data_IF_356470852670
#
_entry.id   IF_356470852670
#
_cell.length_a   1.000
_cell.length_b   1.000
_cell.length_c   1.000
_cell.angle_alpha   90.00
_cell.angle_beta   90.00
_cell.angle_gamma   90.00
#
_symmetry.space_group_name_H-M   'P 1'
#
loop_
_entity.id
_entity.type
_entity.pdbx_description
1 polymer ?
#
# COMPACT_ATOMS: atom_id res chain seq x y z
N UNK A 1 25.00 11.31 -9.35
CA UNK A 1 23.69 10.54 -9.32
C UNK A 1 22.06 11.22 -10.02
N UNK A 2 22.17 12.20 -11.03
CA UNK A 2 21.05 12.60 -11.63
C UNK A 2 20.45 12.65 -13.00
N UNK A 3 20.83 11.87 -13.68
CA UNK A 3 20.09 12.18 -15.32
C UNK A 3 19.09 10.71 -15.16
N UNK A 4 19.30 9.31 -14.78
CA UNK A 4 18.56 8.10 -14.73
C UNK A 4 16.91 8.33 -14.09
N UNK A 5 17.47 9.19 -13.14
CA UNK A 5 16.20 9.37 -11.97
C UNK A 5 15.03 10.49 -12.83
N UNK A 6 15.53 11.16 -13.81
CA UNK A 6 14.84 12.52 -14.60
C UNK A 6 14.29 11.64 -15.50
N UNK A 7 14.17 10.42 -15.91
CA UNK A 7 13.58 10.20 -17.15
C UNK A 7 12.95 8.64 -16.84
N UNK A 8 12.86 8.14 -15.76
CA UNK A 8 11.74 7.57 -14.64
C UNK A 8 10.51 8.30 -14.18
N UNK A 9 10.48 9.45 -13.96
CA UNK A 9 9.89 10.65 -13.64
C UNK A 9 9.33 11.36 -14.37
N UNK A 10 7.67 10.46 -15.17
CA UNK A 10 6.86 11.20 -16.07
C UNK A 10 6.62 13.01 -15.62
N UNK A 11 6.73 13.69 -16.67
CA UNK A 11 6.30 15.47 -16.64
C UNK A 11 5.33 15.39 -15.40
N UNK A 12 3.68 14.63 -16.08
CA UNK A 12 2.56 14.32 -16.01
C UNK A 12 2.19 14.04 -14.64
N UNK A 13 1.70 14.52 -13.19
CA UNK A 13 1.05 13.85 -12.45
C UNK A 13 -0.07 12.87 -12.57
N UNK A 14 -0.43 13.08 -13.32
CA UNK A 14 -1.53 11.59 -13.99
C UNK A 14 -0.33 10.10 -14.37
N UNK A 15 0.54 10.81 -15.08
CA UNK A 15 1.94 9.58 -15.71
C UNK A 15 2.64 9.35 -13.81
N UNK A 16 2.65 9.96 -13.09
CA UNK A 16 3.44 10.00 -12.01
C UNK A 16 2.49 9.22 -11.10
N UNK A 17 1.52 8.86 -10.87
CA UNK A 17 0.37 8.18 -10.13
C UNK A 17 0.22 6.73 -10.98
N UNK A 18 -0.23 6.54 -12.46
CA UNK A 18 -0.29 5.40 -13.06
C UNK A 18 1.01 4.65 -12.79
N UNK A 19 2.70 5.43 -12.68
CA UNK A 19 3.59 4.79 -12.70
C UNK A 19 3.77 4.02 -11.41
N UNK A 20 3.20 5.05 -10.38
CA UNK A 20 3.07 4.06 -8.93
C UNK A 20 2.18 3.47 -8.56
N UNK A 21 0.83 3.46 -9.02
CA UNK A 21 -0.07 2.30 -9.27
C UNK A 21 0.95 0.81 -10.41
N UNK A 22 1.06 0.63 -10.80
CA UNK A 22 1.79 0.07 -12.15
C UNK A 22 3.07 -0.59 -11.26
N UNK A 23 3.87 0.50 -10.25
CA UNK A 23 5.06 -0.09 -9.92
C UNK A 23 4.83 -1.22 -8.30
N UNK A 24 3.66 -0.59 -7.82
CA UNK A 24 3.21 -1.71 -6.73
C UNK A 24 2.36 -2.48 -6.94
N UNK A 25 1.15 -2.69 -8.45
CA UNK A 25 0.68 -3.46 -8.64
C UNK A 25 1.71 -5.06 -9.38
N UNK A 26 2.65 -4.31 -10.24
CA UNK A 26 3.93 -5.41 -10.55
C UNK A 26 4.84 -5.64 -9.40
N UNK A 27 4.97 -5.09 -8.41
CA UNK A 27 5.79 -5.59 -7.29
C UNK A 27 4.64 -6.24 -6.32
N UNK A 28 3.46 -6.34 -5.80
CA UNK A 28 2.34 -6.79 -5.64
C UNK A 28 3.00 -8.79 -6.30
N UNK A 29 2.66 -8.41 -7.59
CA UNK A 29 2.22 -9.32 -8.50
C UNK A 29 3.78 -10.65 -8.53
N UNK A 30 4.94 -9.76 -8.25
CA UNK A 30 6.21 -10.06 -7.96
C UNK A 30 6.20 -10.71 -6.84
N UNK A 31 5.49 -10.12 -5.55
CA UNK A 31 6.21 -10.74 -4.32
C UNK A 31 4.99 -12.10 -4.51
N UNK A 32 3.75 -12.07 -5.27
CA UNK A 32 2.82 -13.02 -4.82
C UNK A 32 3.49 -14.53 -5.74
N UNK A 33 3.79 -13.61 -7.09
CA UNK A 33 4.63 -14.58 -7.95
C UNK A 33 5.91 -15.28 -7.31
N UNK A 34 6.39 -14.58 -6.74
CA UNK A 34 7.63 -15.15 -6.20
C UNK A 34 7.31 -16.15 -4.77
N UNK A 35 6.12 -15.51 -3.97
CA UNK A 35 5.53 -16.28 -3.05
C UNK A 35 5.17 -17.76 -3.41
N UNK A 36 4.55 -17.97 -4.88
CA UNK A 36 4.32 -18.98 -5.81
C UNK A 36 5.22 -20.07 -6.30
N UNK A 37 6.46 -19.67 -6.61
CA UNK A 37 7.79 -20.70 -7.79
C UNK A 37 8.35 -20.61 -6.54
N UNK A 38 8.32 -20.02 -5.11
CA UNK A 38 8.92 -20.80 -4.18
C UNK A 38 8.78 -21.63 -2.97
N UNK A 39 7.50 -21.22 -2.91
CA UNK A 39 6.43 -22.47 -2.08
C UNK A 39 5.69 -22.97 -2.47
N UNK A 40 6.24 -23.63 -4.19
CA UNK A 40 5.81 -24.91 -4.92
C UNK A 40 7.21 -25.39 -4.57
N UNK A 41 6.95 -26.46 -3.62
CA UNK A 41 8.05 -27.59 -3.21
C UNK A 41 8.10 -28.53 -4.45
N UNK A 42 7.11 -28.75 -5.00
CA UNK A 42 6.58 -30.20 -5.91
C UNK A 42 5.77 -29.85 -7.34
N UNK A 43 6.15 -29.76 -8.17
CA UNK A 43 5.76 -30.19 -9.42
C UNK A 43 5.12 -31.65 -8.69
N UNK A 44 3.77 -32.08 -8.95
CA UNK A 44 3.59 -33.39 -9.15
C UNK A 44 3.59 -34.16 -8.70
N UNK A 45 4.12 -34.64 -7.22
CA UNK A 45 4.18 -36.08 -7.01
C UNK A 45 3.30 -36.03 -6.79
N UNK A 46 1.46 -36.97 -7.21
CA UNK A 46 0.82 -37.12 -6.75
C UNK A 46 0.92 -37.67 -5.28
N UNK A 47 0.64 -37.06 -4.29
CA UNK A 47 0.50 -37.03 -3.16
C UNK A 47 -0.88 -38.53 -2.69
N UNK A 48 -0.72 -39.50 -3.20
CA UNK A 48 -1.39 -40.55 -3.03
C UNK A 48 -0.92 -40.73 -1.99
N UNK A 49 -1.48 -40.73 -0.61
CA UNK A 49 -1.09 -40.82 0.32
C UNK A 49 -0.52 -42.04 0.96
N UNK A 50 0.40 -42.45 1.04
CA UNK A 50 1.34 -43.79 1.39
C UNK A 50 0.65 -44.37 2.02
N UNK A 51 -0.75 -44.48 2.94
CA UNK A 51 -1.80 -45.03 4.00
C UNK A 51 -2.45 -45.25 3.12
N UNK A 52 -3.07 -44.29 1.78
CA UNK A 52 -4.47 -44.97 1.33
C UNK A 52 -4.01 -46.00 0.01
N UNK A 53 -2.38 -45.68 -0.42
CA UNK A 53 -2.26 -47.06 -1.13
C UNK A 53 -1.92 -48.15 -0.71
N UNK A 54 -1.40 -48.42 0.57
CA UNK A 54 -1.11 -49.71 1.93
C UNK A 54 -2.62 -49.89 1.98
N UNK A 55 -3.66 -49.40 2.20
CA UNK A 55 -4.76 -49.24 3.03
C UNK A 55 -5.54 -50.22 1.63
N UNK A 56 -5.52 -49.61 0.10
CA UNK A 56 -6.00 -49.81 -1.08
C UNK A 56 -5.29 -51.67 -1.16
N UNK A 57 -4.41 -51.63 -1.12
CA UNK A 57 -3.83 -52.86 -1.64
C UNK A 57 -4.00 -53.84 -0.11
N UNK A 58 -4.21 -53.66 1.00
CA UNK A 58 -4.42 -54.65 2.05
C UNK A 58 -5.85 -55.26 1.93
N UNK A 59 -6.93 -54.31 1.62
CA UNK A 59 -8.15 -54.62 0.82
C UNK A 59 -8.18 -55.68 -0.23
N UNK A 60 -7.64 -55.31 -1.08
CA UNK A 60 -7.54 -56.09 -2.41
C UNK A 60 -6.84 -57.23 -2.24
N UNK A 61 -5.53 -57.45 -1.45
CA UNK A 61 -5.34 -58.32 -0.97
C UNK A 61 -6.32 -59.40 0.12
N UNK A 62 -7.15 -59.56 0.85
CA UNK A 62 -8.04 -59.41 1.91
C UNK A 62 -8.93 -60.39 0.92
N UNK A 63 -9.82 -59.25 0.01
CA UNK A 63 -10.37 -59.74 -0.53
C UNK A 63 -10.20 -61.39 -1.92
N UNK A 64 -9.27 -61.85 -1.76
CA UNK A 64 -8.41 -62.50 -2.38
C UNK A 64 -8.42 -63.74 -1.97
N UNK A 65 -8.94 -65.25 -2.34
CA UNK A 65 -8.60 -66.28 -1.92
C UNK A 65 -6.84 -66.75 -1.58
N UNK A 66 -6.39 -67.42 -0.52
CA UNK A 66 -5.84 -67.78 0.17
C UNK A 66 -4.55 -68.15 -1.12
N UNK A 67 -5.33 -68.69 -2.05
CA UNK A 67 -4.66 -69.67 -2.99
C UNK A 67 -3.84 -68.51 -4.55
N UNK A 68 -4.93 -67.35 -4.17
CA UNK A 68 -4.54 -66.81 -5.27
C UNK A 68 -3.70 -65.37 -4.82
N UNK A 69 -3.72 -65.37 -3.48
CA UNK A 69 -2.75 -64.24 -3.18
C UNK A 69 -1.56 -63.70 -3.20
N UNK A 70 -0.60 -64.95 -3.70
CA UNK A 70 0.98 -64.78 -4.40
C UNK A 70 0.94 -64.23 -5.53
N UNK A 71 -0.43 -64.30 -6.82
CA UNK A 71 -0.19 -63.39 -7.69
C UNK A 71 -1.40 -62.36 -7.78
N UNK A 72 -1.73 -61.68 -6.45
CA UNK A 72 -2.73 -60.57 -5.93
C UNK A 72 -1.32 -59.80 -5.13
N UNK A 73 -0.20 -60.53 -4.89
CA UNK A 73 0.59 -59.25 -4.06
C UNK A 73 1.74 -59.80 -5.25
N UNK A 74 2.27 -60.05 -6.24
CA UNK A 74 3.04 -59.70 -7.30
C UNK A 74 2.44 -59.04 -8.35
N UNK A 75 0.96 -58.62 -8.75
CA UNK A 75 0.40 -57.84 -9.65
C UNK A 75 0.37 -56.13 -8.57
N UNK A 76 0.77 -56.67 -7.34
CA UNK A 76 0.78 -55.04 -6.45
C UNK A 76 1.74 -54.52 -5.93
N UNK A 77 2.37 -55.55 -6.17
CA UNK A 77 4.31 -55.03 -6.47
C UNK A 77 5.07 -54.50 -7.68
N UNK A 78 4.27 -55.27 -8.72
CA UNK A 78 4.10 -54.28 -9.87
C UNK A 78 3.89 -52.81 -10.04
N UNK A 79 2.53 -52.46 -9.37
CA UNK A 79 1.72 -51.33 -9.45
C UNK A 79 2.84 -50.34 -8.02
N UNK A 80 3.12 -50.81 -7.13
CA UNK A 80 3.51 -50.25 -5.87
C UNK A 80 5.24 -51.13 -6.03
N UNK A 81 6.16 -50.88 -6.57
CA UNK A 81 7.54 -51.38 -6.55
C UNK A 81 8.53 -51.42 -5.32
N UNK A 82 7.89 -49.91 -4.75
CA UNK A 82 8.47 -49.23 -3.05
C UNK A 82 8.28 -49.69 -2.49
N UNK A 83 7.08 -51.21 -2.35
CA UNK A 83 6.29 -51.88 -1.55
C UNK A 83 6.35 -53.10 -1.27
N UNK A 84 6.92 -53.74 -0.24
CA UNK A 84 7.07 -55.23 -0.35
C UNK A 84 6.01 -55.69 0.90
N UNK A 85 5.23 -56.64 -0.02
CA UNK A 85 4.22 -57.47 0.58
C UNK A 85 4.59 -58.45 1.05
N UNK A 86 4.58 -59.29 2.44
CA UNK A 86 4.93 -60.65 2.75
C UNK A 86 3.30 -61.19 3.50
N UNK A 87 3.28 -62.21 2.99
CA UNK A 87 2.37 -63.01 4.51
C UNK A 87 2.92 -63.91 5.37
N UNK A 88 2.59 -63.25 6.59
CA UNK A 88 2.73 -64.02 7.81
C UNK A 88 1.98 -65.11 8.66
N UNK A 89 1.56 -66.04 9.10
CA UNK A 89 0.48 -66.77 9.32
C UNK A 89 0.15 -66.88 10.58
N UNK A 90 1.10 -65.95 11.33
CA UNK A 90 1.25 -65.97 12.77
C UNK A 90 1.50 -63.88 12.85
N UNK A 91 0.84 -63.48 14.04
CA UNK A 91 1.46 -62.19 14.44
C UNK A 91 3.37 -61.97 14.81
N UNK A 92 3.91 -60.80 13.73
CA UNK A 92 4.68 -60.85 14.44
C UNK A 92 5.44 -60.23 15.70
N UNK A 93 6.60 -61.74 16.13
CA UNK A 93 6.87 -61.08 17.87
C UNK A 93 6.80 -59.53 17.80
N UNK A 94 8.11 -59.52 17.45
CA UNK A 94 8.01 -57.94 17.78
C UNK A 94 7.45 -56.39 17.24
N UNK A 95 6.41 -56.63 16.82
CA UNK A 95 4.99 -55.31 16.55
C UNK A 95 4.05 -55.28 17.73
N UNK A 96 3.66 -54.18 18.11
CA UNK A 96 2.50 -53.96 18.95
C UNK A 96 1.50 -53.24 18.18
N UNK A 97 0.20 -53.38 18.84
CA UNK A 97 -1.22 -52.91 18.16
C UNK A 97 -0.20 -51.38 17.93
N UNK A 98 -0.75 -50.46 16.81
CA UNK A 98 -0.48 -49.31 16.60
C UNK A 98 -1.00 -48.68 17.99
N UNK A 99 -0.84 -47.46 18.09
CA UNK A 99 -1.44 -46.65 18.72
C UNK A 99 -2.55 -46.01 17.80
N UNK A 100 -3.43 -45.18 18.80
CA UNK A 100 -4.89 -44.55 17.78
C UNK A 100 -3.89 -43.03 17.01
N UNK A 101 -3.06 -42.80 16.82
CA UNK A 101 -2.25 -41.69 15.91
C UNK A 101 -1.40 -42.08 15.38
N UNK A 102 -1.11 -41.00 14.10
CA UNK A 102 0.20 -41.50 13.41
C UNK A 102 -0.78 -42.24 12.02
N UNK A 103 0.35 -42.41 11.14
CA UNK A 103 -0.04 -43.28 10.02
C UNK A 103 -0.71 -44.22 9.99
N UNK A 104 -0.46 -45.60 11.02
CA UNK A 104 -1.06 -46.53 11.59
C UNK A 104 -2.45 -46.27 11.85
N UNK A 105 -3.08 -45.63 12.33
CA UNK A 105 -4.39 -44.96 12.58
C UNK A 105 -5.16 -44.54 11.53
N UNK A 106 -4.43 -43.42 10.57
CA UNK A 106 -5.17 -43.23 8.97
C UNK A 106 -5.01 -44.74 7.88
N UNK A 107 -4.40 -45.25 7.83
CA UNK A 107 -4.54 -46.73 7.50
C UNK A 107 -5.55 -47.53 8.34
N UNK A 108 -5.77 -48.15 9.47
CA UNK A 108 -6.58 -48.26 10.32
C UNK A 108 -8.13 -48.15 10.11
N UNK A 109 -8.42 -46.35 9.63
CA UNK A 109 -10.08 -45.92 9.37
C UNK A 109 -10.01 -45.97 8.27
N UNK A 110 -8.98 -46.43 6.95
CA UNK A 110 -9.44 -46.49 5.64
C UNK A 110 -9.59 -47.96 5.43
N UNK A 111 -9.21 -49.07 6.48
CA UNK A 111 -9.67 -50.48 6.45
C UNK A 111 -10.93 -50.72 7.08
N UNK A 112 -11.55 -51.76 7.40
CA UNK A 112 -12.70 -52.20 8.19
C UNK A 112 -12.80 -52.07 9.05
N UNK A 113 -13.62 -51.84 10.00
CA UNK A 113 -14.24 -51.27 11.36
C UNK A 113 -12.81 -51.94 12.80
N UNK A 114 -13.39 -53.39 12.18
CA UNK A 114 -11.99 -53.80 13.29
C UNK A 114 -10.80 -54.25 12.89
N UNK A 115 -10.25 -53.63 11.87
CA UNK A 115 -8.76 -54.14 11.64
C UNK A 115 -7.88 -53.74 12.39
N UNK A 116 -6.74 -54.86 12.76
CA UNK A 116 -6.00 -54.31 13.62
C UNK A 116 -4.78 -54.02 12.74
N UNK A 117 -3.84 -52.76 12.92
CA UNK A 117 -2.94 -52.75 12.66
C UNK A 117 -1.83 -52.41 13.37
N UNK A 118 -0.83 -53.27 13.33
CA UNK A 118 0.58 -53.10 13.89
C UNK A 118 1.25 -52.73 13.59
N UNK A 119 2.52 -51.86 14.05
CA UNK A 119 3.58 -51.47 14.25
C UNK A 119 4.59 -52.25 14.91
N UNK A 120 6.24 -51.73 14.35
CA UNK A 120 7.30 -52.44 15.18
C UNK A 120 7.33 -51.89 15.74
N UNK A 121 8.13 -52.62 16.89
CA UNK A 121 8.51 -51.86 18.51
C UNK A 121 10.29 -50.90 18.15
N UNK A 122 10.66 -52.12 17.34
CA UNK A 122 12.21 -51.43 16.58
C UNK A 122 12.01 -52.56 15.21
N UNK A 123 12.96 -51.53 14.19
CA UNK A 123 12.51 -52.40 12.59
C UNK A 123 13.06 -53.95 12.76
N UNK A 124 11.48 -54.42 12.66
CA UNK A 124 11.63 -55.89 12.50
C UNK A 124 12.75 -56.74 11.62
N UNK A 125 13.07 -58.00 12.70
CA UNK A 125 14.30 -58.49 12.03
C UNK A 125 14.29 -59.08 10.94
N UNK A 126 12.94 -59.78 10.72
CA UNK A 126 12.32 -60.55 9.62
C UNK A 126 11.15 -60.79 9.85
N UNK A 127 10.01 -60.07 8.70
CA UNK A 127 10.54 -59.31 7.40
C UNK A 127 10.59 -58.15 7.96
N UNK A 128 12.25 -57.72 7.33
CA UNK A 128 12.25 -56.57 7.23
C UNK A 128 11.24 -55.00 6.78
N UNK A 129 10.16 -54.78 7.93
CA UNK A 129 8.69 -54.22 7.88
C UNK A 129 8.41 -53.20 8.31
N UNK A 130 7.82 -52.34 7.98
CA UNK A 130 7.18 -51.27 8.52
C UNK A 130 5.86 -51.04 9.74
N UNK A 131 4.87 -52.13 8.81
CA UNK A 131 3.85 -52.25 9.25
C UNK A 131 3.07 -53.86 9.31
N UNK A 132 2.34 -54.29 9.94
CA UNK A 132 1.70 -55.56 9.65
C UNK A 132 0.02 -55.04 10.09
N UNK A 133 -0.75 -55.79 8.84
CA UNK A 133 -2.41 -56.08 9.19
C UNK A 133 -2.66 -57.41 8.81
N UNK A 134 -3.65 -57.24 10.09
CA UNK A 134 -3.88 -58.41 10.39
C UNK A 134 -5.67 -59.06 9.43
N UNK A 135 -5.44 -59.84 8.86
CA UNK A 135 -6.05 -60.17 7.34
C UNK A 135 -7.65 -60.68 7.92
N UNK A 136 -8.82 -60.60 7.74
CA UNK A 136 -10.30 -61.18 7.75
C UNK A 136 -10.06 -62.31 7.42
N UNK A 137 -9.24 -63.33 6.82
CA UNK A 137 -9.01 -64.49 6.60
C UNK A 137 -8.12 -65.43 6.99
N UNK A 138 -7.56 -64.93 7.83
CA UNK A 138 -6.11 -65.63 8.31
C UNK A 138 -5.26 -65.11 8.06
N UNK A 139 -3.95 -64.83 9.12
CA UNK A 139 -2.90 -64.44 9.09
C UNK A 139 -2.47 -62.70 9.04
N UNK A 140 -1.31 -62.72 8.07
CA UNK A 140 -0.96 -60.69 8.65
C UNK A 140 -0.22 -60.65 7.36
N UNK A 141 -0.62 -59.72 7.12
CA UNK A 141 -0.05 -58.95 5.70
C UNK A 141 0.88 -57.65 6.54
N UNK A 142 2.27 -58.12 5.92
CA UNK A 142 3.42 -57.61 6.49
C UNK A 142 3.85 -56.82 5.48
N UNK A 143 4.15 -55.55 5.35
CA UNK A 143 4.55 -54.38 4.93
C UNK A 143 5.37 -53.45 4.89
N UNK A 144 6.64 -53.75 4.20
CA UNK A 144 8.14 -52.94 3.96
C UNK A 144 8.05 -51.87 3.05
N UNK A 145 8.98 -50.57 3.23
CA UNK A 145 9.07 -49.88 2.39
C UNK A 145 10.42 -49.89 1.89
N UNK A 146 10.44 -50.08 0.59
CA UNK A 146 12.18 -50.58 0.09
C UNK A 146 12.67 -49.37 -0.07
N UNK A 147 11.94 -48.08 -0.06
CA UNK A 147 12.57 -46.56 -0.93
C UNK A 147 13.11 -45.65 0.35
N UNK A 148 14.29 -45.14 0.56
CA UNK A 148 14.59 -44.62 2.16
C UNK A 148 13.51 -42.91 1.72
N UNK A 149 13.61 -42.87 0.33
CA UNK A 149 12.74 -41.31 -0.07
C UNK A 149 11.23 -41.73 0.44
N UNK A 150 10.63 -42.36 -0.12
CA UNK A 150 9.25 -42.77 1.03
C UNK A 150 8.93 -42.91 2.35
N UNK A 151 10.04 -44.01 2.97
CA UNK A 151 10.08 -43.80 4.40
C UNK A 151 9.63 -42.31 5.04
N UNK A 152 10.50 -41.11 4.67
CA UNK A 152 10.92 -39.93 5.00
C UNK A 152 9.30 -39.37 4.68
N UNK A 153 8.35 -39.57 3.51
CA UNK A 153 6.84 -38.96 3.68
C UNK A 153 5.95 -39.54 4.88
N UNK A 154 6.49 -41.07 4.85
CA UNK A 154 5.87 -42.01 5.67
C UNK A 154 5.83 -41.95 7.11
N UNK A 155 7.03 -41.20 7.25
CA UNK A 155 7.80 -40.76 8.68
C UNK A 155 7.03 -39.79 9.29
N UNK A 156 6.79 -38.31 7.99
CA UNK A 156 6.37 -37.09 7.86
C UNK A 156 4.70 -36.81 8.55
N UNK A 157 4.17 -38.10 7.73
CA UNK A 157 2.48 -38.43 7.99
C UNK A 157 2.80 -39.39 9.42
N UNK A 158 3.19 -40.22 9.22
CA UNK A 158 3.25 -40.43 11.31
C UNK A 158 3.66 -39.39 12.28
N UNK A 159 4.72 -38.60 11.90
CA UNK A 159 4.68 -36.94 13.26
C UNK A 159 3.56 -36.13 12.68
N UNK A 160 2.97 -36.47 12.01
CA UNK A 160 1.42 -35.20 11.94
C UNK A 160 1.81 -33.90 11.99
N UNK A 161 3.23 -33.94 11.13
CA UNK A 161 3.65 -32.54 11.85
C UNK A 161 4.19 -31.76 10.88
N UNK A 162 3.19 -30.68 10.32
CA UNK A 162 4.42 -29.16 10.22
C UNK A 162 5.20 -28.82 9.23
N UNK A 163 5.99 -29.56 8.54
CA UNK A 163 6.78 -29.25 7.43
C UNK A 163 6.19 -28.30 6.56
N UNK A 164 4.79 -28.83 5.96
CA UNK A 164 3.82 -27.66 5.39
C UNK A 164 3.27 -26.65 6.21
N UNK A 165 3.52 -26.33 7.40
CA UNK A 165 3.24 -25.25 7.80
C UNK A 165 4.11 -24.26 8.48
N UNK A 166 5.52 -24.83 8.54
CA UNK A 166 6.65 -23.98 9.05
C UNK A 166 7.30 -23.33 8.06
N UNK A 167 7.41 -24.10 6.33
CA UNK A 167 7.80 -23.60 5.30
C UNK A 167 6.97 -22.79 4.46
N UNK A 168 5.63 -22.90 5.02
CA UNK A 168 3.89 -21.72 4.37
C UNK A 168 3.96 -20.32 5.04
N UNK A 169 4.73 -20.71 6.81
CA UNK A 169 4.83 -19.55 7.10
C UNK A 169 5.49 -18.77 7.35
N UNK A 170 6.86 -19.10 7.00
CA UNK A 170 8.38 -18.45 6.97
C UNK A 170 8.50 -17.37 5.69
N UNK A 171 7.73 -17.90 4.39
CA UNK A 171 7.93 -17.55 3.14
C UNK A 171 6.79 -16.38 2.93
N UNK A 172 5.27 -16.45 4.10
CA UNK A 172 4.47 -15.76 4.23
C UNK A 172 4.93 -14.26 5.02
N UNK A 173 5.65 -14.96 5.85
CA UNK A 173 5.81 -13.83 6.92
C UNK A 173 6.58 -12.88 6.25
N UNK A 174 7.90 -13.32 5.59
CA UNK A 174 9.32 -12.65 4.63
C UNK A 174 8.33 -11.97 3.23
N UNK A 175 7.20 -12.28 2.69
CA UNK A 175 6.96 -11.91 1.38
C UNK A 175 5.85 -10.62 1.95
N UNK A 176 5.20 -11.36 3.22
CA UNK A 176 4.51 -9.82 3.81
C UNK A 176 5.26 -8.90 4.13
N UNK A 177 6.05 -9.12 4.83
CA UNK A 177 7.48 -7.73 4.95
C UNK A 177 8.06 -7.14 4.12
N UNK A 178 8.26 -7.90 2.75
CA UNK A 178 8.65 -7.46 1.45
C UNK A 178 7.69 -5.95 1.16
N UNK A 179 6.86 -6.79 0.76
CA UNK A 179 5.31 -6.16 0.98
C UNK A 179 5.15 -4.68 0.99
N UNK A 180 4.64 -5.34 2.71
CA UNK A 180 4.71 -3.76 3.19
C UNK A 180 5.96 -2.77 3.20
N UNK A 181 6.84 -3.25 3.30
CA UNK A 181 8.38 -2.14 3.23
C UNK A 181 8.16 -1.64 1.48
N UNK A 182 8.14 -2.27 0.56
CA UNK A 182 7.84 -1.12 -0.89
C UNK A 182 6.58 -0.91 -1.06
N UNK A 183 5.92 -1.27 -0.09
CA UNK A 183 4.37 -0.09 -0.25
C UNK A 183 4.80 1.28 0.62
N UNK A 184 5.09 0.78 1.71
CA UNK A 184 5.85 2.04 2.47
C UNK A 184 6.63 3.00 1.78
N UNK A 185 7.74 2.50 1.28
CA UNK A 185 8.35 3.25 0.02
C UNK A 185 7.83 4.28 -1.13
N UNK A 186 6.76 3.30 -1.61
CA UNK A 186 5.71 3.59 -2.53
C UNK A 186 5.04 5.31 -2.32
N UNK A 187 4.44 4.73 -0.86
CA UNK A 187 3.81 5.89 -0.09
C UNK A 187 4.26 6.87 0.38
N UNK A 188 5.58 6.72 0.79
CA UNK A 188 6.75 8.46 0.59
C UNK A 188 7.19 8.67 -0.52
N UNK A 189 7.09 7.96 -1.34
CA UNK A 189 7.91 8.52 -2.68
C UNK A 189 6.64 9.49 -3.43
N UNK A 190 5.24 8.58 -3.33
CA UNK A 190 4.21 9.30 -3.54
C UNK A 190 3.72 11.37 -3.07
N UNK A 191 3.90 10.94 -1.41
CA UNK A 191 3.71 12.17 -0.81
C UNK A 191 4.84 13.28 -1.56
N UNK A 192 6.25 12.58 -1.67
CA UNK A 192 7.14 13.45 -1.99
C UNK A 192 6.98 13.69 -3.57
N UNK A 193 6.71 13.07 -4.41
CA UNK A 193 6.08 13.55 -5.66
C UNK A 193 4.68 14.21 -5.37
N UNK A 194 3.85 14.20 -5.26
CA UNK A 194 2.41 14.65 -5.22
C UNK A 194 2.00 15.65 -4.45
N UNK A 195 2.01 15.27 -3.15
CA UNK A 195 1.64 16.15 -1.86
C UNK A 195 2.08 17.64 -1.47
N UNK A 196 3.74 16.97 -1.40
CA UNK A 196 5.08 18.40 -1.00
C UNK A 196 5.12 19.10 -2.09
N UNK A 197 5.18 18.95 -3.82
CA UNK A 197 4.45 20.40 -4.26
C UNK A 197 3.51 21.26 -4.60
N UNK A 198 2.21 20.39 -3.95
CA UNK A 198 0.99 21.12 -3.70
C UNK A 198 1.00 21.91 -2.52
N UNK A 199 1.68 21.55 -1.30
CA UNK A 199 1.61 21.97 -0.14
C UNK A 199 2.61 23.05 -0.62
N UNK A 200 3.47 22.90 -1.06
CA UNK A 200 4.43 24.31 -1.15
C UNK A 200 4.06 25.35 -2.36
N UNK A 201 2.14 24.87 -3.21
CA UNK A 201 2.23 26.21 -3.49
C UNK A 201 1.29 26.49 -3.06
N UNK A 202 0.08 25.75 -2.40
CA UNK A 202 -0.80 26.10 -1.42
C UNK A 202 -0.47 27.41 -0.71
N UNK A 203 0.86 27.11 0.55
CA UNK A 203 1.74 28.02 1.17
C UNK A 203 2.41 29.50 0.20
N UNK A 204 2.46 29.06 -0.89
CA UNK A 204 3.35 30.03 -1.60
C UNK A 204 1.99 31.20 -1.98
N UNK A 205 0.62 30.39 -2.50
CA UNK A 205 -0.51 31.06 -2.60
C UNK A 205 -1.16 31.75 -1.21
N UNK A 206 -1.24 31.55 -0.19
CA UNK A 206 -2.03 31.83 0.85
C UNK A 206 -0.85 33.57 1.41
N UNK A 207 0.41 33.15 0.94
CA UNK A 207 1.30 33.94 1.11
C UNK A 207 1.11 35.06 0.40
N UNK A 208 0.78 34.99 -0.79
CA UNK A 208 0.26 36.21 -2.04
C UNK A 208 0.14 37.50 -1.14
N UNK A 209 0.47 38.55 -0.42
CA UNK A 209 0.07 39.66 -0.23
C UNK A 209 -0.90 40.11 -0.93
N UNK A 210 -2.50 40.23 -0.50
CA UNK A 210 -3.38 41.51 -1.20
C UNK A 210 -2.82 43.07 -1.13
N UNK A 211 -1.48 43.52 -0.78
CA UNK A 211 -0.86 44.32 -0.78
C UNK A 211 0.10 44.89 -1.52
N UNK A 212 0.11 46.15 -2.13
CA UNK A 212 1.24 46.03 -2.92
C UNK A 212 2.41 46.05 -3.02
N UNK A 213 3.28 45.56 -4.15
CA UNK A 213 4.36 45.42 -4.83
C UNK A 213 5.61 44.85 -4.65
N UNK A 214 5.55 43.35 -4.03
CA UNK A 214 7.00 42.71 -4.20
C UNK A 214 6.59 41.13 -3.97
N UNK A 215 5.26 40.77 -4.35
CA UNK A 215 5.24 38.95 -4.77
C UNK A 215 6.09 38.50 -5.38
N UNK A 216 7.21 37.72 -4.67
CA UNK A 216 7.81 37.17 -5.50
C UNK A 216 7.00 36.06 -7.04
N UNK A 217 7.22 35.72 -8.08
CA UNK A 217 6.22 35.07 -8.71
C UNK A 217 6.34 33.15 -8.16
N UNK A 218 5.44 32.71 -7.67
CA UNK A 218 5.53 31.57 -7.81
C UNK A 218 6.14 30.67 -8.53
N UNK A 219 7.45 30.30 -7.88
CA UNK A 219 8.30 29.35 -8.75
C UNK A 219 7.67 28.04 -9.06
N UNK A 220 7.77 28.30 -10.59
CA UNK A 220 6.91 26.82 -11.58
C UNK A 220 7.85 25.61 -11.55
N UNK A 221 7.70 25.24 -10.31
CA UNK A 221 8.57 24.08 -9.94
C UNK A 221 7.40 22.78 -9.94
N UNK A 222 7.71 21.44 -10.17
CA UNK A 222 7.03 20.26 -10.18
C UNK A 222 6.78 20.10 -11.18
N UNK A 223 5.11 18.61 -11.18
CA UNK A 223 5.01 18.23 -12.27
C UNK A 223 4.12 19.32 -13.47
N UNK A 224 3.84 18.98 -14.58
CA UNK A 224 3.30 19.78 -15.65
C UNK A 224 2.25 20.78 -15.19
N UNK A 225 1.47 19.60 -15.09
CA UNK A 225 -0.01 20.49 -14.03
C UNK A 225 0.56 21.70 -12.70
N UNK A 226 0.71 21.17 -11.94
CA UNK A 226 1.47 22.34 -11.03
C UNK A 226 1.94 23.46 -11.64
N UNK A 227 3.11 22.89 -12.80
CA UNK A 227 3.67 24.55 -13.12
C UNK A 227 2.71 25.21 -14.14
N UNK A 228 1.78 24.21 -14.73
CA UNK A 228 0.48 25.24 -15.32
C UNK A 228 -0.35 25.99 -14.18
N UNK A 229 -0.58 25.43 -13.18
CA UNK A 229 -1.73 26.18 -12.02
C UNK A 229 -0.48 27.60 -11.97
N UNK A 230 0.60 27.32 -11.26
CA UNK A 230 1.71 28.06 -11.30
C UNK A 230 1.52 29.46 -12.05
N UNK A 231 1.31 28.36 -13.17
CA UNK A 231 1.54 30.35 -14.31
C UNK A 231 0.33 30.76 -14.60
N UNK A 232 -0.82 30.15 -13.99
CA UNK A 232 -2.13 30.48 -14.44
C UNK A 232 -2.07 31.46 -12.51
N UNK A 233 -1.74 31.25 -11.99
CA UNK A 233 -1.51 32.29 -10.60
C UNK A 233 -0.53 33.13 -10.62
N UNK A 234 0.15 33.53 -11.24
CA UNK A 234 0.95 34.48 -11.64
C UNK A 234 0.38 35.28 -12.83
N UNK A 235 -0.22 34.53 -13.66
CA UNK A 235 -0.77 35.61 -14.52
C UNK A 235 -2.17 36.50 -13.70
N UNK A 236 -2.88 36.29 -13.07
CA UNK A 236 -3.65 36.32 -11.78
C UNK A 236 -3.21 37.88 -10.90
N UNK A 237 -2.16 37.23 -10.82
CA UNK A 237 -1.26 38.49 -9.57
C UNK A 237 -0.68 39.58 -10.90
N UNK A 238 -0.02 39.69 -11.72
CA UNK A 238 0.14 41.09 -12.41
C UNK A 238 -1.37 41.48 -12.99
N UNK A 239 -2.24 41.08 -13.18
CA UNK A 239 -3.51 41.32 -13.61
C UNK A 239 -3.25 42.06 -12.55
N UNK A 240 -4.32 41.53 -10.98
CA UNK A 240 -4.67 42.04 -9.69
C UNK A 240 -3.54 43.68 -9.71
N UNK A 241 -2.13 43.67 -9.84
CA UNK A 241 -1.15 44.63 -10.07
C UNK A 241 -1.66 45.44 -10.71
N UNK A 242 -1.79 45.14 -11.97
CA UNK A 242 -1.79 46.35 -13.14
C UNK A 242 -3.20 46.90 -12.82
N UNK A 243 -4.44 46.13 -12.17
CA UNK A 243 -5.58 46.91 -11.77
C UNK A 243 -5.34 48.05 -10.39
N UNK A 244 -5.09 47.68 -9.77
CA UNK A 244 -4.74 48.40 -8.36
C UNK A 244 -3.68 49.49 -9.05
N UNK A 245 -2.40 49.21 -9.71
CA UNK A 245 -1.64 50.69 -10.24
C UNK A 245 -2.88 51.51 -11.00
N UNK A 246 -3.49 50.69 -12.16
CA UNK A 246 -4.54 51.93 -12.90
C UNK A 246 -5.18 52.46 -11.85
N UNK A 247 -6.15 51.85 -10.88
CA UNK A 247 -6.90 52.43 -9.92
C UNK A 247 -6.24 53.49 -8.88
N UNK A 248 -5.17 53.71 -8.40
CA UNK A 248 -4.02 54.69 -8.14
C UNK A 248 -3.51 55.61 -8.99
N UNK A 249 -3.69 55.03 -9.82
CA UNK A 249 -2.97 56.37 -11.11
C UNK A 249 -4.35 56.92 -11.46
N UNK A 250 -5.69 56.75 -11.78
CA UNK A 250 -7.15 57.78 -11.64
C UNK A 250 -7.20 58.23 -10.69
N UNK A 251 -6.75 57.79 -9.51
CA UNK A 251 -7.63 58.65 -7.74
C UNK A 251 -6.69 59.75 -7.97
N UNK A 252 -5.15 59.71 -8.55
CA UNK A 252 -3.90 60.75 -8.40
C UNK A 252 -4.85 61.95 -9.49
N UNK A 253 -5.06 61.51 -10.58
CA UNK A 253 -5.60 62.22 -11.36
C UNK A 253 -6.74 63.18 -11.23
N UNK A 254 -7.55 62.10 -11.00
CA UNK A 254 -8.51 62.83 -10.06
C UNK A 254 -8.54 63.97 -8.97
N UNK A 255 -7.63 63.47 -8.27
CA UNK A 255 -7.46 64.11 -7.30
C UNK A 255 -6.69 65.96 -7.64
N UNK A 256 -5.91 65.83 -8.34
CA UNK A 256 -5.36 66.61 -8.90
C UNK A 256 -6.46 67.76 -9.78
N UNK A 257 -7.15 66.98 -10.37
CA UNK A 257 -8.03 68.19 -11.32
C UNK A 257 -9.56 69.06 -10.12
N UNK A 258 -9.58 67.90 -8.95
CA UNK A 258 -10.76 68.75 -8.29
C UNK A 258 -10.02 69.40 -7.38
N UNK A 259 -8.21 69.27 -7.31
CA UNK A 259 -7.57 70.49 -6.52
C UNK A 259 -7.51 72.23 -7.15
N UNK A 260 -7.53 71.91 -8.70
CA UNK A 260 -7.95 73.01 -9.57
C UNK A 260 -9.37 73.49 -9.86
N UNK A 261 -9.52 72.77 -9.57
CA UNK A 261 -11.34 73.21 -9.50
C UNK A 261 -11.41 73.91 -8.10
N UNK A 262 -11.47 73.68 -6.87
CA UNK A 262 -11.57 73.66 -5.66
C UNK A 262 -10.42 75.43 -5.26
N UNK A 263 -9.55 75.26 -6.35
CA UNK A 263 -8.78 76.68 -5.91
C UNK A 263 -9.32 77.83 -6.74
N UNK A 264 -9.83 77.69 -7.85
CA UNK A 264 -10.82 78.25 -9.11
C UNK A 264 -12.01 78.57 -8.10
N UNK A 265 -12.75 78.29 -7.16
CA UNK A 265 -14.20 78.45 -6.50
C UNK A 265 -13.58 79.20 -5.48
N UNK A 266 -12.37 79.21 -5.00
CA UNK A 266 -12.01 79.79 -4.17
C UNK A 266 -11.28 81.49 -4.58
N UNK A 267 -10.98 81.34 -5.07
CA UNK A 267 -10.40 82.45 -5.83
C UNK A 267 -12.03 83.49 -7.00
N UNK A 268 -12.69 82.48 -7.17
CA UNK A 268 -14.00 83.58 -7.73
C UNK A 268 -14.73 83.92 -6.09
N UNK A 269 -14.56 83.09 -5.33
CA UNK A 269 -15.67 83.59 -4.45
C UNK A 269 -14.98 84.68 -3.44
N UNK A 270 -13.65 85.07 -3.58
CA UNK A 270 -13.08 86.15 -3.55
C UNK A 270 -14.06 87.56 -4.11
N UNK A 271 -14.45 86.90 -5.32
CA UNK A 271 -15.10 88.77 -5.59
C UNK A 271 -16.79 88.72 -5.65
N UNK A 272 -16.94 87.93 -4.39
CA UNK A 272 -18.44 88.15 -4.22
C UNK A 272 -18.71 89.53 -3.39
N UNK A 273 -19.17 90.51 -3.29
CA UNK A 273 -19.86 91.62 -2.82
C UNK A 273 -20.34 91.73 -1.09
N UNK A 274 -21.07 90.62 -1.30
CA UNK A 274 -21.68 90.19 0.27
C UNK A 274 -20.69 89.68 1.00
N UNK A 275 -20.16 90.39 1.63
CA UNK A 275 -19.01 89.43 2.87
C UNK A 275 -19.46 88.38 3.84
N UNK A 276 -21.25 88.23 3.93
CA UNK A 276 -21.39 87.52 4.69
C UNK A 276 -21.71 86.10 3.88
N UNK A 277 -21.79 86.02 2.55
CA UNK A 277 -22.20 85.09 1.78
C UNK A 277 -20.90 84.42 1.33
N UNK A 278 -20.15 85.66 0.77
CA UNK A 278 -18.36 85.41 1.06
C UNK A 278 -17.82 84.17 1.76
N UNK A 279 -18.32 84.60 3.18
CA UNK A 279 -17.92 84.41 4.14
C UNK A 279 -18.45 82.60 4.50
N UNK A 280 -19.22 82.40 4.17
CA UNK A 280 -20.26 81.17 3.80
C UNK A 280 -19.74 80.50 2.80
N UNK A 281 -19.69 81.12 1.45
CA UNK A 281 -18.75 79.92 0.48
C UNK A 281 -17.62 79.78 0.71
N UNK A 282 -16.58 80.07 1.92
CA UNK A 282 -15.20 80.03 1.93
C UNK A 282 -15.22 78.38 2.20
N UNK A 283 -16.52 78.39 3.41
CA UNK A 283 -16.26 77.28 4.71
C UNK A 283 -16.58 76.49 3.76
N UNK A 284 -17.46 76.77 2.62
CA UNK A 284 -18.16 75.00 1.96
C UNK A 284 -16.66 74.87 1.14
N UNK A 285 -16.04 75.70 0.69
CA UNK A 285 -14.87 75.26 -0.46
C UNK A 285 -13.96 74.49 0.44
N UNK A 286 -13.42 75.01 2.02
CA UNK A 286 -12.55 74.67 3.18
C UNK A 286 -13.22 73.03 3.29
N UNK A 287 -14.61 72.93 3.75
CA UNK A 287 -14.93 71.83 3.89
C UNK A 287 -15.08 70.67 2.93
N UNK A 288 -14.51 71.08 1.54
CA UNK A 288 -15.00 69.70 0.28
C UNK A 288 -13.29 70.17 -0.15
N UNK A 289 -12.72 70.85 0.47
CA UNK A 289 -10.52 70.55 0.68
C UNK A 289 -10.90 69.47 1.37
N UNK A 290 -11.16 69.75 2.68
CA UNK A 290 -11.08 68.79 3.92
C UNK A 290 -11.44 67.67 4.01
N UNK A 291 -12.57 67.28 2.85
CA UNK A 291 -13.08 65.85 2.67
C UNK A 291 -12.64 65.27 1.51
N UNK A 292 -12.03 66.13 0.61
CA UNK A 292 -11.16 65.39 -0.32
C UNK A 292 -10.06 64.51 -0.04
N UNK A 293 -9.00 65.87 0.91
CA UNK A 293 -8.21 65.44 1.59
C UNK A 293 -7.94 64.06 2.70
N UNK A 294 -9.28 63.97 3.45
CA UNK A 294 -9.69 63.01 4.68
C UNK A 294 -9.84 61.61 3.40
N UNK A 295 -10.55 61.50 2.52
CA UNK A 295 -10.68 60.48 1.54
C UNK A 295 -9.74 59.57 0.41
N UNK A 296 -8.83 61.06 0.10
CA UNK A 296 -7.58 60.63 -0.33
C UNK A 296 -5.91 59.99 0.33
N UNK A 297 -6.27 60.35 1.77
CA UNK A 297 -5.34 59.74 2.64
C UNK A 297 -6.18 58.27 2.94
N UNK A 298 -7.18 58.19 3.15
CA UNK A 298 -8.30 57.23 3.72
C UNK A 298 -7.53 55.81 2.28
N UNK A 299 -7.74 56.44 1.11
CA UNK A 299 -7.54 55.71 -0.13
C UNK A 299 -6.02 55.08 -0.04
N UNK A 300 -5.25 55.84 -0.04
CA UNK A 300 -3.64 55.78 -0.03
C UNK A 300 -3.10 55.42 1.22
N UNK A 301 -3.90 55.19 2.32
CA UNK A 301 -3.44 54.86 3.45
C UNK A 301 -3.91 53.25 3.83
N UNK A 302 -4.15 52.12 2.92
CA UNK A 302 -3.68 51.38 3.00
C UNK A 302 -2.02 51.29 2.76
N UNK A 303 -1.40 52.25 1.89
CA UNK A 303 0.30 52.10 2.01
C UNK A 303 1.12 52.33 3.83
N UNK A 304 0.33 52.51 4.80
CA UNK A 304 0.84 53.06 5.41
C UNK A 304 0.14 52.27 6.97
N UNK A 305 1.06 51.34 6.99
CA UNK A 305 1.23 50.33 8.39
C UNK A 305 1.16 51.37 9.34
N UNK A 306 0.07 50.91 10.46
CA UNK A 306 -0.37 52.08 11.82
C UNK A 306 1.04 52.11 12.00
N UNK A 307 1.82 53.38 12.09
CA UNK A 307 2.90 53.86 13.15
C UNK A 307 2.10 54.38 14.50
N UNK A 308 2.09 53.28 14.94
CA UNK A 308 1.69 53.63 16.30
C UNK A 308 2.19 54.30 16.98
N UNK A 309 1.40 56.02 16.94
CA UNK A 309 1.95 56.60 17.70
C UNK A 309 1.09 56.75 19.51
N UNK A 310 1.97 56.83 20.15
CA UNK A 310 1.36 56.56 21.60
C UNK A 310 -0.13 57.86 22.02
N UNK A 311 -0.75 57.37 22.25
CA UNK A 311 -2.23 58.51 22.33
C UNK A 311 -1.92 58.78 23.75
N UNK A 312 -1.49 59.52 24.37
CA UNK A 312 -1.62 60.03 25.90
C UNK A 312 -2.85 59.99 26.15
N UNK A 313 -3.56 59.00 27.09
CA UNK A 313 -4.93 59.73 27.65
C UNK A 313 -4.48 60.51 28.56
N UNK A 314 -4.52 60.88 29.08
CA UNK A 314 -4.38 61.38 30.49
C UNK A 314 -4.92 63.30 29.98
N UNK A 315 -5.99 63.17 29.28
CA UNK A 315 -6.13 64.37 29.14
C UNK A 315 -8.00 64.58 28.78
N UNK A 316 -8.53 63.50 29.16
CA UNK A 316 -9.89 63.30 28.83
C UNK A 316 -10.50 63.22 30.02
#
# INVERSE_FOLDING_TARGET
>A
MTRVLRWLRPDTLGAQIALVLFAAIALFQAVVATTYLFSDPDWTVAVVEPSEIIATAATAIDAVAPERRPRAIAEMQRVAPWLKFTIADDAPADSRIALKTGTAELIRKRLWPDAIVRAPIVRMPKPDSDFAIGLRSGGYLVIALTEERRSLALEEERRGTTAKRIAMSRNLESSAALFLVAAMLLTVWLTFAVIAPLYRLMRQAEKLPFDRGRSEPIKESGPREIRQLSRALNRMQRRIDSMIESRSRALAAISHDLRTIITRMRLRSEFIADDALKGKMMKDVETMDSMLHKNLVYLRGEEAGVGMGLIDLDSV
#
